data_IF_277924233283
#
_entry.id   IF_277924233283
#
_cell.length_a   1.000
_cell.length_b   1.000
_cell.length_c   1.000
_cell.angle_alpha   90.00
_cell.angle_beta   90.00
_cell.angle_gamma   90.00
#
_symmetry.space_group_name_H-M   'P 1'
#
loop_
_entity.id
_entity.type
_entity.pdbx_description
1 polymer ?
#
# COMPACT_ATOMS: atom_id res chain seq x y z
N UNK A 1 -3.24 -24.38 -70.21
CA UNK A 1 -3.97 -25.63 -69.53
C UNK A 1 -4.59 -25.15 -68.34
N UNK A 2 -5.90 -25.68 -68.60
CA UNK A 2 -7.17 -24.89 -67.35
C UNK A 2 -7.50 -26.42 -66.72
N UNK A 3 -8.19 -26.02 -65.12
CA UNK A 3 -8.78 -26.68 -64.20
C UNK A 3 -8.98 -25.85 -63.35
N UNK A 4 -10.22 -25.44 -63.30
CA UNK A 4 -11.50 -26.21 -63.25
C UNK A 4 -11.60 -26.85 -61.32
N UNK A 5 -12.48 -25.69 -60.94
CA UNK A 5 -13.89 -25.45 -59.55
C UNK A 5 -13.74 -27.02 -59.02
N UNK A 6 -13.56 -26.30 -57.75
CA UNK A 6 -14.93 -27.34 -56.46
C UNK A 6 -14.87 -26.24 -55.56
N UNK A 7 -16.19 -26.03 -55.28
CA UNK A 7 -16.91 -25.21 -54.19
C UNK A 7 -16.82 -26.35 -52.96
N UNK A 8 -17.08 -26.28 -51.76
CA UNK A 8 -16.93 -27.36 -51.14
C UNK A 8 -17.86 -26.13 -49.76
N UNK A 9 -19.42 -25.64 -50.03
CA UNK A 9 -20.13 -25.87 -48.87
C UNK A 9 -20.44 -26.33 -48.00
N UNK A 10 -19.64 -26.42 -46.84
CA UNK A 10 -20.81 -27.20 -45.58
C UNK A 10 -21.32 -26.20 -44.60
N UNK A 11 -22.91 -26.12 -44.62
CA UNK A 11 -23.54 -25.88 -43.78
C UNK A 11 -23.51 -27.03 -42.53
N UNK A 12 -22.96 -26.69 -41.79
CA UNK A 12 -22.97 -27.09 -40.20
C UNK A 12 -24.09 -26.39 -39.25
N UNK A 13 -24.93 -26.74 -38.85
CA UNK A 13 -25.41 -26.45 -37.60
C UNK A 13 -25.47 -26.91 -36.51
N UNK A 14 -25.36 -25.92 -35.61
CA UNK A 14 -25.65 -26.61 -34.24
C UNK A 14 -25.67 -25.39 -33.21
N UNK A 15 -27.13 -25.52 -32.56
CA UNK A 15 -27.77 -24.85 -32.01
C UNK A 15 -27.35 -24.44 -30.52
N UNK A 16 -27.36 -23.22 -30.17
CA UNK A 16 -27.36 -22.97 -28.82
C UNK A 16 -28.23 -23.68 -27.69
N UNK A 17 -27.20 -23.73 -26.34
CA UNK A 17 -27.73 -23.90 -25.19
C UNK A 17 -26.48 -23.83 -24.02
N UNK A 18 -26.10 -22.61 -24.24
CA UNK A 18 -25.54 -22.08 -22.42
C UNK A 18 -26.25 -21.75 -22.10
N UNK A 19 -26.27 -22.54 -20.74
CA UNK A 19 -27.54 -22.31 -19.61
C UNK A 19 -26.66 -21.18 -18.72
N UNK A 20 -26.81 -20.03 -19.15
CA UNK A 20 -26.81 -18.81 -18.21
C UNK A 20 -26.79 -19.25 -17.04
N UNK A 21 -26.42 -20.01 -16.00
CA UNK A 21 -26.30 -19.92 -14.20
C UNK A 21 -26.16 -18.33 -14.42
N UNK A 22 -27.42 -17.55 -13.75
CA UNK A 22 -26.79 -16.34 -12.87
C UNK A 22 -26.66 -16.72 -11.88
N UNK A 23 -25.07 -16.24 -12.16
CA UNK A 23 -24.65 -16.81 -10.58
C UNK A 23 -24.82 -14.87 -9.95
N UNK A 24 -25.50 -15.15 -8.96
CA UNK A 24 -25.71 -14.00 -8.34
C UNK A 24 -24.56 -13.50 -7.66
N UNK A 25 -23.61 -12.89 -8.05
CA UNK A 25 -22.44 -12.42 -7.36
C UNK A 25 -22.62 -11.49 -6.38
N UNK A 26 -22.34 -12.10 -4.97
CA UNK A 26 -22.08 -11.18 -3.82
C UNK A 26 -21.13 -10.50 -3.97
N UNK A 27 -20.55 -8.89 -4.26
CA UNK A 27 -19.51 -8.36 -3.93
C UNK A 27 -20.02 -8.15 -2.33
N UNK A 28 -18.58 -8.06 -1.53
CA UNK A 28 -18.67 -7.36 -0.15
C UNK A 28 -18.42 -6.08 -0.29
N UNK A 29 -18.23 -5.39 0.67
CA UNK A 29 -18.50 -3.74 0.79
C UNK A 29 -16.82 -3.56 1.29
N UNK A 30 -15.91 -4.52 1.31
CA UNK A 30 -14.54 -4.07 1.64
C UNK A 30 -13.75 -2.92 1.16
N UNK A 31 -13.25 -1.82 1.35
CA UNK A 31 -12.60 -0.36 1.11
C UNK A 31 -11.32 -1.11 0.38
N UNK A 32 -10.83 -0.18 -0.44
CA UNK A 32 -9.13 -0.34 -0.24
C UNK A 32 -8.65 0.55 1.04
N UNK A 33 -7.42 -0.04 1.05
CA UNK A 33 -6.53 0.34 2.03
C UNK A 33 -5.80 1.65 1.38
N UNK A 34 -4.72 2.14 2.33
CA UNK A 34 -4.01 3.21 2.08
C UNK A 34 -3.00 2.85 0.48
N UNK A 35 -2.54 3.77 -0.19
CA UNK A 35 -1.78 3.39 -1.19
C UNK A 35 -0.51 3.28 -1.01
N UNK A 36 0.24 3.70 -0.49
CA UNK A 36 1.33 3.07 0.46
C UNK A 36 1.82 3.37 1.65
N UNK A 37 2.25 2.78 2.00
CA UNK A 37 2.58 2.26 3.76
C UNK A 37 4.60 2.47 3.79
N UNK A 38 4.83 2.88 5.02
CA UNK A 38 6.30 3.17 5.34
C UNK A 38 6.42 2.87 6.43
N UNK A 39 6.51 2.02 7.36
CA UNK A 39 6.94 1.41 9.02
C UNK A 39 8.17 1.79 9.34
N UNK A 40 8.37 2.51 10.06
CA UNK A 40 9.87 3.06 10.82
C UNK A 40 9.87 1.85 11.97
N UNK A 41 10.63 0.99 11.90
CA UNK A 41 11.31 -0.06 12.58
C UNK A 41 12.89 -0.29 13.31
N UNK A 42 12.94 -1.00 14.48
CA UNK A 42 14.69 -0.82 15.08
C UNK A 42 15.03 -1.98 14.38
N UNK A 43 17.01 -1.51 14.64
CA UNK A 43 17.97 -2.06 13.20
C UNK A 43 18.10 -3.51 13.85
N UNK A 44 17.35 -4.30 15.35
CA UNK A 44 18.11 -5.55 16.24
C UNK A 44 16.89 -6.10 16.17
N UNK A 45 15.18 -5.65 16.87
CA UNK A 45 14.38 -5.88 17.31
C UNK A 45 12.86 -5.25 16.30
N UNK A 46 12.35 -5.93 15.18
CA UNK A 46 11.78 -5.35 13.68
C UNK A 46 10.39 -5.09 15.07
N UNK A 47 9.99 -3.80 14.75
CA UNK A 47 8.99 -2.89 15.28
C UNK A 47 8.97 -2.62 16.78
N UNK A 48 10.13 -2.75 17.31
CA UNK A 48 10.85 -1.92 18.75
C UNK A 48 11.63 -0.84 18.26
N UNK A 49 10.91 0.45 18.42
CA UNK A 49 11.81 1.46 18.57
C UNK A 49 12.13 2.23 19.79
N UNK A 50 12.97 3.47 20.12
CA UNK A 50 13.05 3.56 21.49
C UNK A 50 11.79 4.27 21.66
N UNK A 51 11.34 4.44 22.51
CA UNK A 51 10.20 5.46 23.25
C UNK A 51 10.43 7.26 22.83
N UNK A 52 9.85 7.75 22.90
CA UNK A 52 10.29 9.49 22.62
C UNK A 52 9.55 9.98 21.76
N UNK A 53 9.89 11.57 21.51
CA UNK A 53 9.57 12.41 20.39
C UNK A 53 10.67 11.93 19.30
N UNK A 54 9.29 12.20 18.37
CA UNK A 54 10.05 12.13 16.70
C UNK A 54 9.65 13.06 15.78
N UNK A 55 10.38 13.45 14.80
CA UNK A 55 9.87 14.31 13.90
C UNK A 55 10.17 13.62 12.27
N UNK A 56 9.06 13.49 11.81
CA UNK A 56 9.33 12.91 10.47
C UNK A 56 9.00 13.66 9.52
N UNK A 57 9.83 13.93 8.01
CA UNK A 57 9.73 14.56 7.29
C UNK A 57 9.61 13.51 6.03
N UNK A 58 8.35 13.80 5.54
CA UNK A 58 8.28 13.26 4.24
C UNK A 58 7.84 13.63 3.32
N UNK A 59 8.83 13.54 1.49
CA UNK A 59 8.78 14.01 0.85
C UNK A 59 8.61 12.89 -0.57
N UNK A 60 7.36 13.74 -1.43
CA UNK A 60 6.99 13.11 -2.42
C UNK A 60 7.40 13.89 -3.78
N UNK A 61 6.75 13.72 -5.12
CA UNK A 61 7.17 14.35 -5.79
C UNK A 61 5.72 15.37 -6.22
N UNK A 62 4.77 15.56 -5.49
CA UNK A 62 3.65 15.85 -4.78
C UNK A 62 3.41 17.05 -3.66
N UNK A 63 4.81 16.74 -3.18
CA UNK A 63 4.67 17.95 -1.75
C UNK A 63 5.98 17.70 -1.15
N UNK A 64 6.43 17.89 0.20
CA UNK A 64 6.93 17.91 1.61
C UNK A 64 5.67 17.52 3.15
N UNK A 65 5.67 17.24 3.74
CA UNK A 65 4.95 16.90 4.88
C UNK A 65 6.23 16.84 6.13
N UNK A 66 5.40 17.53 7.42
CA UNK A 66 6.64 17.21 8.70
C UNK A 66 5.68 17.11 9.50
N UNK A 67 6.21 16.16 10.29
CA UNK A 67 5.19 15.67 11.19
C UNK A 67 5.52 14.97 12.71
N UNK A 68 5.24 15.84 13.69
CA UNK A 68 6.13 15.49 15.15
C UNK A 68 4.78 14.05 15.79
N UNK A 69 5.61 13.65 16.11
CA UNK A 69 5.33 11.73 17.22
C UNK A 69 5.55 11.64 18.20
N UNK A 70 4.58 11.88 19.11
CA UNK A 70 5.42 11.38 20.88
C UNK A 70 5.23 9.74 20.93
N UNK A 71 5.76 8.58 21.44
CA UNK A 71 5.48 7.21 21.46
C UNK A 71 5.41 7.20 23.01
N UNK A 72 5.15 8.15 23.67
CA UNK A 72 4.64 7.59 25.25
C UNK A 72 3.28 6.94 25.40
N UNK A 73 2.83 6.72 24.09
CA UNK A 73 0.87 6.11 24.42
C UNK A 73 0.71 5.94 22.49
N UNK A 74 -0.99 5.88 22.65
CA UNK A 74 -1.22 5.69 21.30
C UNK A 74 -1.69 6.43 20.32
N UNK A 75 -1.42 6.80 19.45
CA UNK A 75 -1.55 8.36 19.00
C UNK A 75 -1.86 7.98 17.00
N UNK A 76 -2.79 8.70 16.93
CA UNK A 76 -2.95 8.56 15.48
C UNK A 76 -3.14 10.08 14.91
N UNK A 77 -2.29 10.46 13.88
CA UNK A 77 -2.48 12.24 13.51
C UNK A 77 -2.50 12.33 11.89
N UNK A 78 -2.67 12.97 11.54
CA UNK A 78 -2.30 13.56 10.15
C UNK A 78 -1.57 14.62 10.15
N UNK A 79 -0.60 14.91 9.18
CA UNK A 79 0.35 15.75 8.46
C UNK A 79 -0.62 16.49 7.61
N UNK A 80 0.27 17.34 7.33
CA UNK A 80 -0.10 18.23 6.15
C UNK A 80 -0.10 17.29 4.79
N UNK A 81 -0.55 17.81 3.64
CA UNK A 81 -0.14 17.07 2.24
C UNK A 81 -0.73 16.03 2.33
N UNK A 82 -2.16 15.32 3.11
CA UNK A 82 -2.80 14.56 2.90
C UNK A 82 -2.24 12.44 3.61
N UNK A 83 -1.05 12.86 4.78
CA UNK A 83 0.04 11.68 5.02
C UNK A 83 -0.60 11.42 6.18
N UNK A 84 -1.01 10.45 6.76
CA UNK A 84 -1.43 9.65 8.12
C UNK A 84 -0.71 8.92 8.89
N UNK A 85 -0.42 9.52 9.70
CA UNK A 85 0.26 8.29 11.17
C UNK A 85 -0.34 7.99 11.94
N UNK A 86 -0.25 6.33 12.16
CA UNK A 86 -0.34 5.75 13.26
C UNK A 86 0.95 5.40 14.11
N UNK A 87 1.23 5.69 15.18
CA UNK A 87 2.26 5.25 16.25
C UNK A 87 1.84 4.85 17.94
N UNK A 88 2.22 3.84 17.88
CA UNK A 88 1.88 3.41 19.80
C UNK A 88 2.93 2.10 19.77
N UNK A 89 1.78 1.68 20.75
CA UNK A 89 2.78 -0.03 21.48
C UNK A 89 2.47 -0.96 20.65
N UNK A 90 3.20 -1.92 20.26
CA UNK A 90 2.75 -3.42 19.58
C UNK A 90 2.04 -4.08 20.72
N UNK A 91 0.84 -4.16 20.80
CA UNK A 91 -0.41 -5.21 21.62
C UNK A 91 0.19 -6.25 21.59
N UNK A 92 1.06 -7.06 22.70
CA UNK A 92 1.10 -8.70 23.47
C UNK A 92 2.88 -8.64 22.78
N UNK A 93 3.37 -7.44 22.40
CA UNK A 93 5.31 -7.63 21.95
C UNK A 93 5.36 -6.11 22.62
N UNK A 94 6.75 -6.73 22.94
CA UNK A 94 7.90 -5.67 23.35
C UNK A 94 8.55 -5.00 22.29
N UNK A 95 7.47 -3.36 22.05
CA UNK A 95 7.79 -2.97 20.87
C UNK A 95 7.24 -1.55 20.87
N UNK A 96 7.64 -0.93 20.05
CA UNK A 96 6.41 1.00 19.42
C UNK A 96 6.30 0.89 18.17
N UNK A 97 5.90 1.04 17.47
CA UNK A 97 5.92 1.23 16.22
C UNK A 97 5.31 3.03 15.62
N UNK A 98 6.25 2.89 14.58
CA UNK A 98 5.47 4.57 13.49
C UNK A 98 4.87 3.65 12.35
N UNK A 99 3.61 3.75 11.86
CA UNK A 99 3.49 3.68 10.56
C UNK A 99 3.06 5.15 9.66
N UNK A 100 3.37 5.13 8.95
CA UNK A 100 2.82 5.99 7.82
C UNK A 100 2.52 5.69 6.71
N UNK A 101 1.12 6.58 6.44
CA UNK A 101 0.39 5.88 4.79
C UNK A 101 -0.19 7.24 4.46
N UNK A 102 -0.50 7.06 3.20
CA UNK A 102 -0.91 8.04 2.22
C UNK A 102 -2.14 7.68 1.51
N UNK A 103 -2.92 8.65 0.55
CA UNK A 103 -4.09 7.77 -0.29
C UNK A 103 -3.63 8.92 -1.76
N UNK A 104 -2.49 9.17 -1.69
CA UNK A 104 -1.73 9.36 -2.99
C UNK A 104 -1.30 8.33 -3.82
N UNK A 105 -0.63 8.12 -5.01
CA UNK A 105 -0.11 7.53 -6.01
C UNK A 105 1.21 8.37 -6.23
N UNK A 106 2.00 8.71 -5.79
CA UNK A 106 3.34 9.37 -5.98
C UNK A 106 4.26 8.50 -6.43
N UNK A 107 5.16 8.69 -7.65
CA UNK A 107 6.38 8.34 -7.74
C UNK A 107 7.22 7.24 -7.13
N UNK A 108 7.80 8.47 -6.34
CA UNK A 108 8.63 8.33 -5.16
C UNK A 108 8.64 8.78 -3.97
N UNK A 109 9.05 8.34 -3.13
CA UNK A 109 9.15 9.13 -1.73
C UNK A 109 10.30 8.75 -0.94
N UNK A 110 10.62 9.96 -0.23
CA UNK A 110 11.78 10.27 0.51
C UNK A 110 11.21 10.43 2.32
N UNK A 111 11.68 9.77 3.36
CA UNK A 111 11.44 9.67 4.63
C UNK A 111 12.47 9.75 5.15
N UNK A 112 12.69 11.10 6.16
CA UNK A 112 13.74 11.34 6.99
C UNK A 112 12.53 11.26 8.60
N UNK A 113 13.35 10.20 9.61
CA UNK A 113 13.51 10.58 10.79
C UNK A 113 14.60 10.70 11.60
N UNK A 114 13.85 11.62 12.07
CA UNK A 114 14.66 12.62 13.67
C UNK A 114 14.39 11.91 14.81
N UNK A 115 15.04 12.21 15.54
CA UNK A 115 14.70 12.43 17.16
C UNK A 115 15.88 13.06 18.00
N UNK A 116 15.43 13.79 18.77
CA UNK A 116 16.23 15.24 19.47
C UNK A 116 16.85 15.86 18.69
N UNK A 117 16.50 16.61 17.53
CA UNK A 117 16.89 16.96 16.23
C UNK A 117 18.24 16.16 15.58
N UNK A 118 18.19 14.90 15.90
CA UNK A 118 19.23 13.92 15.17
C UNK A 118 18.79 13.34 14.09
N UNK A 119 19.16 12.94 12.73
CA UNK A 119 18.35 11.63 12.11
C UNK A 119 18.94 10.57 12.31
N UNK A 120 18.05 9.62 12.88
CA UNK A 120 18.35 8.59 12.89
C UNK A 120 17.89 7.15 12.16
N UNK A 121 17.02 7.77 11.19
CA UNK A 121 17.19 6.94 9.92
C UNK A 121 16.43 7.57 8.79
N UNK A 122 16.70 7.24 7.36
CA UNK A 122 16.23 7.69 6.59
C UNK A 122 15.96 6.77 5.33
N UNK A 123 14.92 6.60 3.89
CA UNK A 123 14.84 6.14 3.39
C UNK A 123 14.41 6.81 1.80
N UNK A 124 15.32 6.42 0.57
CA UNK A 124 14.83 6.64 -0.31
C UNK A 124 14.14 5.60 -1.42
N UNK A 125 13.31 6.17 -2.26
CA UNK A 125 12.85 5.22 -2.95
C UNK A 125 11.92 5.40 -3.78
N UNK A 126 11.49 4.58 -5.33
CA UNK A 126 10.27 4.54 -6.11
C UNK A 126 9.61 3.52 -5.73
N UNK A 127 8.41 4.37 -6.18
CA UNK A 127 6.75 3.40 -5.73
C UNK A 127 6.33 2.67 -7.04
N UNK A 128 6.57 1.49 -6.73
CA UNK A 128 5.80 0.35 -7.69
C UNK A 128 4.29 0.34 -7.18
N UNK A 129 3.65 0.45 -8.06
CA UNK A 129 1.76 0.32 -7.46
C UNK A 129 1.60 -0.91 -8.17
N UNK A 130 0.62 -2.18 -7.58
CA UNK A 130 0.11 -3.20 -8.29
C UNK A 130 -1.11 -3.23 -7.77
N UNK A 131 -2.06 -3.46 -8.88
CA UNK A 131 -3.61 -3.44 -8.86
C UNK A 131 -4.23 -4.67 -8.30
N UNK A 132 -4.78 -4.64 -7.53
CA UNK A 132 -5.94 -5.41 -6.86
C UNK A 132 -7.29 -5.54 -6.64
N UNK A 133 -7.90 -6.38 -6.77
CA UNK A 133 -9.40 -7.10 -6.69
C UNK A 133 -9.99 -7.61 -5.09
N UNK A 134 -10.10 -6.77 -4.13
CA UNK A 134 -10.28 -7.17 -2.92
C UNK A 134 -11.63 -8.00 -2.65
N UNK A 135 -12.94 -7.78 -3.38
CA UNK A 135 -13.62 -8.59 -3.68
C UNK A 135 -14.34 -9.38 -4.68
N UNK A 136 -12.68 -9.70 -5.29
CA UNK A 136 -12.98 -10.72 -7.07
C UNK A 136 -12.94 -9.75 -8.05
N UNK A 137 -12.25 -9.92 -9.17
CA UNK A 137 -11.50 -9.28 -10.23
C UNK A 137 -12.70 -8.66 -11.02
N UNK A 138 -14.06 -9.32 -10.76
CA UNK A 138 -15.92 -8.48 -11.65
C UNK A 138 -16.17 -7.78 -10.38
N UNK A 139 -15.43 -7.44 -9.00
CA UNK A 139 -16.09 -6.83 -8.06
C UNK A 139 -15.60 -5.73 -7.64
N UNK A 140 -16.32 -4.26 -7.89
CA UNK A 140 -15.62 -3.17 -7.08
C UNK A 140 -15.67 -3.27 -5.56
N UNK A 141 -14.27 -1.92 -5.14
CA UNK A 141 -13.93 -1.39 -5.98
C UNK A 141 -12.34 -2.23 -6.38
N UNK A 142 -11.50 -1.64 -8.07
CA UNK A 142 -10.50 -1.72 -7.97
C UNK A 142 -9.41 -1.14 -7.42
N UNK A 143 -8.34 -1.55 -6.55
CA UNK A 143 -7.68 -1.42 -6.14
C UNK A 143 -5.89 -1.04 -5.92
N UNK A 144 -5.01 -0.28 -5.78
CA UNK A 144 -3.71 0.14 -6.25
C UNK A 144 -2.90 0.41 -4.80
N UNK A 145 -1.85 0.00 -5.24
CA UNK A 145 -1.38 0.28 -3.55
C UNK A 145 0.15 -0.49 -3.66
N UNK A 146 1.16 0.13 -3.43
CA UNK A 146 2.52 -0.06 -3.42
C UNK A 146 3.06 -1.33 -2.41
N UNK A 147 3.76 -1.54 -2.37
CA UNK A 147 4.67 -2.54 -1.70
C UNK A 147 4.92 -1.82 -0.34
N UNK A 148 4.69 -2.47 0.56
CA UNK A 148 5.48 -1.50 2.16
C UNK A 148 6.61 -1.15 2.08
N UNK A 149 7.18 0.22 2.50
CA UNK A 149 8.35 0.03 2.98
C UNK A 149 8.95 -0.12 3.91
N UNK A 150 9.97 -0.04 4.84
CA UNK A 150 10.99 0.40 5.85
C UNK A 150 11.36 1.56 6.19
N UNK A 151 11.58 2.16 6.85
CA UNK A 151 12.80 3.05 7.48
C UNK A 151 13.30 2.72 8.70
N UNK A 152 14.66 2.08 8.67
CA UNK A 152 15.44 1.33 9.84
C UNK A 152 16.49 1.80 10.81
N UNK A 153 15.78 2.32 11.92
CA UNK A 153 16.49 3.30 12.44
C UNK A 153 17.33 2.23 14.15
N UNK A 154 18.07 3.13 14.63
CA UNK A 154 19.58 1.80 15.81
C UNK A 154 18.30 2.10 16.59
N UNK A 155 18.12 1.33 17.18
CA UNK A 155 17.16 0.76 18.72
C UNK A 155 18.69 0.93 19.65
N UNK A 156 18.24 1.98 20.73
CA UNK A 156 18.93 2.60 21.76
C UNK A 156 19.45 1.36 22.30
N UNK A 157 20.19 1.29 23.37
CA UNK A 157 20.71 0.30 24.25
C UNK A 157 19.94 0.91 25.55
#
# INVERSE_FOLDING_TARGET
>A
MSIQHQHATMVGLSLLLAAGGCSDQFCTEIGCGPKFTVDVVGDTTPGAIAPGDYELTIETDEGTATCAVGLTGDTNTSCDGGVGISAGAVQGEDGTFISIWGESEPSAISVTVRRDGNVVGSLDANLDYVTGHPNGEDCPPTCRSSLGLRVVVPTQP
#
